data_IF_067934891056
#
_entry.id   IF_067934891056
#
_cell.length_a   1.000
_cell.length_b   1.000
_cell.length_c   1.000
_cell.angle_alpha   90.00
_cell.angle_beta   90.00
_cell.angle_gamma   90.00
#
_symmetry.space_group_name_H-M   'P 1'
#
loop_
_entity.id
_entity.type
_entity.pdbx_description
1 polymer ?
#
# COMPACT_ATOMS: atom_id res chain seq x y z
N UNK A 1 -0.31 -12.07 29.65
CA UNK A 1 0.10 -10.97 29.51
C UNK A 1 1.42 -10.77 29.09
N UNK A 2 1.69 -10.77 27.77
CA UNK A 2 3.05 -11.42 26.66
C UNK A 2 3.53 -10.21 26.52
N UNK A 3 5.10 -10.19 27.02
CA UNK A 3 5.85 -9.06 26.99
C UNK A 3 6.37 -9.01 25.24
N UNK A 4 5.81 -8.42 24.33
CA UNK A 4 6.50 -8.35 22.73
C UNK A 4 7.88 -7.94 22.61
N UNK A 5 8.37 -8.45 21.38
CA UNK A 5 9.59 -8.69 21.02
C UNK A 5 10.24 -6.97 20.73
N UNK A 6 11.18 -6.83 21.85
CA UNK A 6 11.80 -5.26 22.02
C UNK A 6 12.20 -4.71 20.66
N UNK A 7 12.85 -5.51 19.77
CA UNK A 7 13.79 -4.56 18.42
C UNK A 7 12.29 -4.33 16.82
N UNK A 8 11.44 -5.28 16.82
CA UNK A 8 10.39 -5.02 15.77
C UNK A 8 9.49 -3.71 16.55
N UNK A 9 9.17 -3.65 17.84
CA UNK A 9 8.25 -2.77 18.88
C UNK A 9 9.17 -1.15 18.80
N UNK A 10 10.85 -1.26 19.10
CA UNK A 10 11.43 -0.40 18.75
C UNK A 10 11.06 0.22 17.39
N UNK A 11 10.75 -0.41 16.18
CA UNK A 11 11.33 0.76 14.85
C UNK A 11 9.73 1.03 15.18
N UNK A 12 8.80 0.67 14.94
CA UNK A 12 7.56 0.84 15.05
C UNK A 12 7.45 2.21 15.71
N UNK A 13 7.79 2.48 17.33
CA UNK A 13 7.52 3.54 17.66
C UNK A 13 8.55 4.85 17.30
N UNK A 14 9.40 4.21 16.52
CA UNK A 14 10.35 5.14 16.25
C UNK A 14 9.82 6.20 14.97
N UNK A 15 9.24 4.94 13.89
CA UNK A 15 8.70 5.46 12.90
C UNK A 15 7.62 6.41 13.27
N UNK A 16 6.48 6.41 14.45
CA UNK A 16 5.21 7.08 14.23
C UNK A 16 6.04 8.26 15.10
N UNK A 17 6.78 8.34 15.78
CA UNK A 17 7.18 9.57 16.79
C UNK A 17 8.02 10.57 15.66
N UNK A 18 8.55 10.18 14.33
CA UNK A 18 8.58 11.01 13.40
C UNK A 18 7.51 11.64 12.65
N UNK A 19 6.88 10.64 12.28
CA UNK A 19 5.37 11.24 11.85
C UNK A 19 4.44 12.37 12.34
N UNK A 20 4.65 11.47 13.22
CA UNK A 20 3.99 12.67 14.40
C UNK A 20 4.69 14.48 14.49
N UNK A 21 5.62 14.06 14.38
CA UNK A 21 6.80 15.62 14.62
C UNK A 21 6.79 16.14 13.43
N UNK A 22 6.33 15.24 12.37
CA UNK A 22 6.19 16.09 11.12
C UNK A 22 5.11 16.16 10.49
N UNK A 23 4.17 15.92 10.99
CA UNK A 23 2.45 16.55 11.33
C UNK A 23 2.19 17.78 11.77
N UNK A 24 2.82 18.24 12.61
CA UNK A 24 2.96 19.26 13.88
C UNK A 24 3.69 20.18 12.72
N UNK A 25 5.13 20.15 12.55
CA UNK A 25 5.92 20.83 11.87
C UNK A 25 4.81 21.06 10.09
N UNK A 26 4.41 20.26 9.80
CA UNK A 26 3.88 20.68 8.59
C UNK A 26 2.68 21.74 8.32
N UNK A 27 2.05 21.46 9.59
CA UNK A 27 0.36 22.00 9.94
C UNK A 27 0.64 22.97 11.12
N UNK A 28 1.87 23.54 11.76
CA UNK A 28 2.28 24.15 12.39
C UNK A 28 1.46 24.17 13.86
N UNK A 29 1.00 23.33 14.17
CA UNK A 29 0.10 22.76 15.21
C UNK A 29 1.24 22.83 16.87
N UNK A 30 0.61 22.66 17.84
CA UNK A 30 1.95 22.75 18.95
C UNK A 30 2.05 21.52 19.17
N UNK A 31 2.90 21.24 20.04
CA UNK A 31 3.13 19.90 20.45
C UNK A 31 2.72 19.04 21.49
N UNK A 32 2.22 19.91 21.78
CA UNK A 32 0.67 19.15 22.83
C UNK A 32 -0.70 19.12 22.50
N UNK A 33 -0.58 19.10 20.77
CA UNK A 33 -1.83 19.12 20.05
C UNK A 33 -2.37 17.37 20.10
N UNK A 34 -3.46 17.35 20.45
CA UNK A 34 -3.60 15.56 19.70
C UNK A 34 -3.43 15.30 18.83
N UNK A 35 -3.13 13.80 18.47
CA UNK A 35 -2.44 13.39 16.99
C UNK A 35 -3.42 13.31 16.35
N UNK A 36 -4.99 12.99 17.11
CA UNK A 36 -6.35 12.48 16.22
C UNK A 36 -6.76 13.69 15.71
N UNK A 37 -6.32 14.82 15.98
CA UNK A 37 -6.82 16.39 15.30
C UNK A 37 -6.38 16.74 14.19
N UNK A 38 -4.24 15.94 14.72
CA UNK A 38 -3.88 16.52 12.78
C UNK A 38 -3.97 15.21 11.95
N UNK A 39 -4.27 14.32 12.15
CA UNK A 39 -4.68 13.36 10.93
C UNK A 39 -5.86 14.03 10.49
N UNK A 40 -6.98 14.42 10.92
CA UNK A 40 -8.05 15.30 10.15
C UNK A 40 -7.67 16.95 9.46
N UNK A 41 -6.76 17.11 10.47
CA UNK A 41 -6.53 18.67 9.91
C UNK A 41 -5.68 17.90 8.79
N UNK A 42 -4.65 17.44 8.59
CA UNK A 42 -3.66 16.88 7.39
C UNK A 42 -4.30 16.30 6.60
N UNK A 43 -5.44 15.75 6.41
CA UNK A 43 -6.37 14.93 5.76
C UNK A 43 -5.44 13.30 5.21
N UNK A 44 -4.69 13.33 6.04
CA UNK A 44 -3.74 11.92 6.31
C UNK A 44 -3.56 11.17 7.57
N UNK A 45 -4.07 10.12 6.89
CA UNK A 45 -4.81 8.60 7.50
C UNK A 45 -3.23 8.06 8.94
N UNK A 46 -3.55 7.53 9.77
CA UNK A 46 -2.46 6.83 10.94
C UNK A 46 -1.60 6.04 10.19
N UNK A 47 -0.22 6.11 10.59
CA UNK A 47 0.31 4.61 9.76
C UNK A 47 -0.07 3.43 9.68
N UNK A 48 -0.73 3.38 10.96
CA UNK A 48 -1.26 2.00 11.36
C UNK A 48 -2.00 1.85 10.67
N UNK A 49 -3.22 2.55 10.02
CA UNK A 49 -4.18 2.27 8.59
C UNK A 49 -3.52 1.71 7.39
N UNK A 50 -2.71 2.52 7.30
CA UNK A 50 -1.88 2.98 6.39
C UNK A 50 -0.90 1.31 6.10
N UNK A 51 -0.23 0.66 7.21
CA UNK A 51 0.23 -0.74 7.31
C UNK A 51 -1.04 -1.80 6.94
N UNK A 52 -2.23 -1.44 7.88
CA UNK A 52 -3.22 -2.55 7.40
C UNK A 52 -3.56 -2.62 6.06
N UNK A 53 -3.69 -1.32 5.59
CA UNK A 53 -4.31 -0.85 3.20
C UNK A 53 -3.48 -1.57 3.08
N UNK A 54 -1.79 -1.53 3.19
CA UNK A 54 -0.51 -1.83 2.41
C UNK A 54 -0.59 -3.55 2.75
N UNK A 55 -0.68 -4.52 3.35
CA UNK A 55 -0.65 -5.69 3.77
C UNK A 55 -1.94 -6.37 3.51
N UNK A 56 -3.32 -5.92 3.51
CA UNK A 56 -4.01 -6.45 2.95
C UNK A 56 -4.16 -6.17 0.97
N UNK A 57 -3.76 -5.03 0.34
CA UNK A 57 -3.53 -5.03 -0.64
C UNK A 57 -2.30 -5.72 -1.56
N UNK A 58 -1.33 -5.71 -0.46
CA UNK A 58 -0.23 -6.89 -1.59
C UNK A 58 -0.50 -8.41 -1.18
N UNK A 59 -1.69 -8.98 0.15
CA UNK A 59 -1.76 -10.25 0.13
C UNK A 59 -2.68 -10.36 -0.60
N UNK A 60 -3.41 -9.74 -1.34
CA UNK A 60 -5.12 -9.90 -2.63
C UNK A 60 -3.77 -9.93 -3.49
N UNK A 61 -2.78 -9.26 -3.87
CA UNK A 61 -1.94 -9.15 -5.33
C UNK A 61 -1.22 -10.73 -5.32
N UNK A 62 -0.87 -11.31 -3.82
CA UNK A 62 -0.47 -12.58 -3.46
C UNK A 62 -1.69 -13.68 -4.24
N UNK A 63 -3.01 -13.55 -3.75
CA UNK A 63 -4.01 -14.09 -3.95
C UNK A 63 -4.32 -14.37 -5.35
N UNK A 64 -4.39 -13.24 -6.24
CA UNK A 64 -4.92 -13.24 -7.47
C UNK A 64 -3.99 -13.27 -8.51
N UNK A 65 -2.45 -13.75 -8.25
CA UNK A 65 -1.20 -14.01 -9.42
C UNK A 65 -0.55 -15.22 -9.01
N UNK A 66 -1.02 -16.63 -9.84
CA UNK A 66 -0.94 -17.66 -9.49
C UNK A 66 0.76 -17.80 -9.84
N UNK A 67 1.50 -16.88 -10.53
CA UNK A 67 2.79 -17.00 -10.96
C UNK A 67 3.88 -15.90 -9.31
N UNK A 68 3.07 -15.64 -8.84
CA UNK A 68 3.67 -14.98 -7.48
C UNK A 68 4.50 -15.87 -6.55
N UNK A 69 6.09 -16.14 -5.92
CA UNK A 69 6.38 -16.64 -5.67
C UNK A 69 5.85 -17.04 -4.59
N UNK A 70 5.23 -16.54 -3.53
CA UNK A 70 4.69 -16.58 -2.14
C UNK A 70 3.42 -17.30 -2.45
N UNK A 71 2.71 -17.40 -3.79
CA UNK A 71 1.40 -18.02 -4.06
C UNK A 71 0.99 -19.43 -2.89
N UNK A 72 2.18 -20.66 -3.11
CA UNK A 72 1.92 -21.43 -2.72
C UNK A 72 2.25 -21.73 -1.07
N UNK A 73 2.83 -20.54 -1.37
CA UNK A 73 3.35 -20.47 0.79
C UNK A 73 2.49 -20.70 1.49
N UNK A 74 1.06 -19.62 1.44
CA UNK A 74 -0.04 -19.83 2.22
C UNK A 74 -0.46 -21.01 3.21
N UNK A 75 0.36 -22.09 2.07
CA UNK A 75 -0.32 -23.43 2.82
C UNK A 75 0.29 -24.56 3.03
N UNK A 76 1.83 -24.05 3.64
CA UNK A 76 2.91 -24.84 3.67
C UNK A 76 2.79 -25.60 5.31
N UNK A 77 2.29 -26.58 5.46
CA UNK A 77 2.13 -26.63 7.16
C UNK A 77 3.61 -26.87 7.52
N UNK A 78 4.63 -27.11 7.45
CA UNK A 78 6.08 -27.30 7.65
C UNK A 78 6.50 -25.33 8.27
N UNK A 79 5.96 -24.29 7.19
CA UNK A 79 5.96 -22.73 8.07
C UNK A 79 5.63 -22.92 9.45
N UNK A 80 4.27 -23.50 9.33
CA UNK A 80 3.12 -23.26 10.34
C UNK A 80 4.05 -24.16 11.82
N UNK A 81 3.72 -25.25 11.81
CA UNK A 81 5.19 -25.33 12.52
C UNK A 81 6.09 -25.40 13.59
N UNK A 82 6.63 -24.69 12.05
CA UNK A 82 8.19 -23.95 12.32
C UNK A 82 8.01 -22.49 13.16
N UNK A 83 6.89 -21.78 13.07
CA UNK A 83 6.60 -20.81 13.37
C UNK A 83 5.82 -20.99 14.74
N UNK A 84 4.99 -21.69 14.95
CA UNK A 84 4.55 -22.18 16.11
C UNK A 84 5.62 -22.84 17.06
N UNK A 85 6.31 -23.89 16.98
CA UNK A 85 7.83 -23.94 17.79
C UNK A 85 8.83 -22.95 17.95
N UNK A 86 8.60 -21.85 17.34
CA UNK A 86 9.40 -20.82 17.36
C UNK A 86 8.05 -19.46 18.31
N UNK A 87 8.76 -19.29 19.81
CA UNK A 87 8.17 -18.13 20.52
C UNK A 87 8.65 -17.45 20.25
N UNK A 88 7.43 -16.01 18.99
CA UNK A 88 7.49 -15.03 17.95
C UNK A 88 6.52 -14.07 18.54
N UNK A 89 6.59 -13.13 18.86
CA UNK A 89 5.57 -12.18 19.45
C UNK A 89 5.12 -11.66 18.24
N UNK A 90 5.44 -11.83 17.21
CA UNK A 90 5.24 -11.30 15.86
C UNK A 90 4.44 -12.32 14.90
N UNK A 91 3.32 -12.04 14.70
CA UNK A 91 2.56 -12.92 14.20
C UNK A 91 2.91 -12.84 12.72
N UNK A 92 2.53 -14.30 11.86
CA UNK A 92 3.21 -14.25 10.38
C UNK A 92 2.79 -13.06 9.50
N UNK A 93 3.06 -13.17 8.73
CA UNK A 93 2.76 -11.74 7.66
C UNK A 93 0.92 -12.30 7.36
N UNK A 94 1.50 -13.86 6.69
CA UNK A 94 -0.12 -14.08 6.42
C UNK A 94 -1.17 -14.73 7.56
N UNK A 95 -0.84 -14.69 9.15
CA UNK A 95 -1.88 -14.53 10.10
C UNK A 95 -2.48 -13.23 10.06
N UNK A 96 -1.66 -12.34 10.10
CA UNK A 96 -2.11 -10.80 10.34
C UNK A 96 -2.44 -10.40 9.01
N UNK A 97 -2.61 -11.01 8.32
CA UNK A 97 -3.25 -10.53 6.82
C UNK A 97 -4.57 -11.22 6.96
N UNK A 98 -4.46 -12.46 7.65
CA UNK A 98 -5.95 -12.81 7.61
C UNK A 98 -6.78 -12.57 9.12
N UNK A 99 -5.88 -12.11 9.84
CA UNK A 99 -6.63 -11.60 11.11
C UNK A 99 -7.19 -9.98 10.27
N UNK A 100 -6.74 -9.17 10.21
CA UNK A 100 -7.10 -8.16 9.14
C UNK A 100 -8.61 -8.15 8.35
N UNK A 101 -8.52 -8.99 7.65
CA UNK A 101 -9.60 -9.82 7.04
C UNK A 101 -10.76 -9.91 7.64
N UNK A 102 -10.52 -10.90 8.56
CA UNK A 102 -11.65 -11.36 9.89
C UNK A 102 -11.92 -9.95 10.57
N UNK A 103 -11.37 -9.45 11.06
CA UNK A 103 -11.90 -8.24 11.72
C UNK A 103 -12.59 -7.53 10.90
N UNK A 104 -12.68 -6.94 9.33
CA UNK A 104 -13.10 -6.42 8.40
C UNK A 104 -14.57 -7.36 7.55
N UNK A 105 -14.74 -8.37 8.68
CA UNK A 105 -15.57 -9.27 7.83
C UNK A 105 -15.68 -9.81 6.09
N UNK A 106 -14.09 -9.54 6.08
CA UNK A 106 -13.74 -9.81 4.40
C UNK A 106 -13.53 -11.36 4.17
N UNK A 107 -13.63 -12.41 4.61
CA UNK A 107 -12.74 -13.80 4.63
C UNK A 107 -14.01 -14.55 3.70
N UNK A 108 -14.85 -14.15 3.51
CA UNK A 108 -15.78 -14.95 1.79
C UNK A 108 -16.02 -13.73 1.33
N UNK A 109 -14.47 -12.44 0.74
CA UNK A 109 -14.28 -12.25 -0.28
C UNK A 109 -13.77 -12.79 -1.50
N UNK A 110 -14.71 -12.71 -2.19
CA UNK A 110 -14.65 -13.16 -3.31
C UNK A 110 -13.33 -12.46 -4.17
N UNK A 111 -12.03 -12.54 -4.98
CA UNK A 111 -10.53 -12.13 -5.36
C UNK A 111 -10.86 -12.51 -6.66
N UNK A 112 -11.29 -11.50 -7.49
CA UNK A 112 -10.73 -11.66 -9.04
C UNK A 112 -9.77 -11.88 -9.24
N UNK A 113 -9.13 -12.79 -9.95
CA UNK A 113 -7.71 -12.91 -10.41
C UNK A 113 -7.44 -11.98 -11.22
N UNK A 114 -5.88 -11.27 -10.95
CA UNK A 114 -5.59 -9.77 -11.54
C UNK A 114 -5.67 -9.44 -13.14
N UNK A 115 -6.40 -9.09 -13.88
CA UNK A 115 -6.27 -9.31 -15.40
C UNK A 115 -4.94 -9.36 -16.00
N UNK A 116 -4.44 -9.80 -16.61
CA UNK A 116 -3.52 -9.63 -17.69
C UNK A 116 -2.95 -8.93 -18.50
N UNK A 117 -2.77 -7.85 -18.11
CA UNK A 117 -2.98 -6.60 -19.40
C UNK A 117 -1.81 -6.56 -19.95
N UNK A 118 -2.30 -7.37 -21.26
CA UNK A 118 -1.32 -7.39 -22.45
C UNK A 118 -0.89 -5.89 -23.22
N UNK A 119 -1.53 -4.67 -22.61
CA UNK A 119 -1.47 -3.63 -23.16
C UNK A 119 -0.16 -3.05 -22.29
N UNK A 120 1.01 -3.22 -22.81
CA UNK A 120 2.24 -2.85 -22.47
C UNK A 120 2.96 -1.33 -23.51
N UNK A 121 2.67 -0.21 -22.45
CA UNK A 121 2.93 1.27 -23.00
C UNK A 121 3.65 1.12 -24.30
N UNK A 122 4.84 0.14 -24.85
CA UNK A 122 5.61 0.64 -25.61
C UNK A 122 4.68 0.07 -27.03
N UNK A 123 3.47 -0.79 -27.07
CA UNK A 123 2.80 -1.51 -28.29
C UNK A 123 2.16 -0.01 -28.29
N UNK A 124 2.21 0.26 -30.07
CA UNK A 124 1.35 1.50 -30.53
C UNK A 124 0.36 0.63 -30.78
N UNK A 125 -0.79 0.97 -29.99
CA UNK A 125 -2.38 0.18 -29.79
C UNK A 125 -2.79 -0.04 -31.14
N UNK A 126 -2.87 0.40 -32.00
CA UNK A 126 -3.50 1.48 -33.09
C UNK A 126 -4.71 2.15 -32.93
N UNK A 127 -4.65 2.66 -31.98
CA UNK A 127 -5.73 4.12 -31.51
C UNK A 127 -5.38 4.89 -32.37
N UNK A 128 -6.58 5.51 -32.90
CA UNK A 128 -6.88 6.47 -33.55
C UNK A 128 -6.95 7.33 -32.61
N UNK A 129 -6.27 8.33 -32.32
CA UNK A 129 -5.96 9.47 -31.94
C UNK A 129 -6.90 10.62 -32.63
N UNK A 130 -8.15 11.49 -32.01
CA UNK A 130 -8.43 12.92 -32.89
C UNK A 130 -6.99 13.52 -32.39
N UNK A 131 -6.48 13.91 -33.30
CA UNK A 131 -5.83 15.21 -33.52
C UNK A 131 -6.18 16.46 -33.62
N UNK A 132 -7.09 17.15 -32.80
CA UNK A 132 -7.95 18.62 -32.78
C UNK A 132 -6.90 19.76 -33.75
N UNK A 133 -5.63 18.87 -34.11
CA UNK A 133 -4.35 20.20 -34.78
C UNK A 133 -4.23 19.14 -36.06
N UNK A 134 -4.43 18.14 -36.45
CA UNK A 134 -4.41 17.48 -37.98
C UNK A 134 -4.10 18.62 -39.19
N UNK A 135 -5.61 19.19 -38.83
CA UNK A 135 -5.80 20.51 -39.88
C UNK A 135 -4.99 21.39 -39.92
N UNK A 136 -3.98 21.76 -38.90
CA UNK A 136 -3.34 22.98 -38.81
C UNK A 136 -2.25 23.29 -39.24
N UNK A 137 -1.79 24.00 -40.06
CA UNK A 137 -0.40 24.58 -41.14
C UNK A 137 0.84 24.71 -40.30
N UNK A 138 1.51 23.82 -40.09
CA UNK A 138 2.83 23.68 -39.41
C UNK A 138 3.59 25.20 -39.76
N UNK A 139 3.72 26.09 -40.96
CA UNK A 139 3.93 26.90 -41.33
C UNK A 139 3.27 28.11 -40.98
N UNK A 140 2.18 28.61 -40.46
CA UNK A 140 1.45 29.75 -39.64
C UNK A 140 1.74 29.35 -38.06
N UNK A 141 2.90 28.94 -37.68
CA UNK A 141 3.72 28.96 -36.63
C UNK A 141 4.54 30.01 -36.65
N UNK A 142 3.93 31.19 -35.88
CA UNK A 142 5.12 32.36 -35.13
C UNK A 142 6.45 31.50 -34.53
N UNK A 143 7.26 32.13 -35.29
CA UNK A 143 8.94 32.10 -34.65
C UNK A 143 8.57 32.33 -32.99
N UNK A 144 7.97 33.16 -32.48
CA UNK A 144 8.02 34.19 -31.31
C UNK A 144 7.21 33.74 -30.42
N UNK A 145 6.76 32.93 -29.65
CA UNK A 145 6.38 32.95 -28.41
C UNK A 145 6.73 32.03 -27.57
N UNK A 146 7.41 32.34 -27.08
CA UNK A 146 7.87 31.78 -25.39
C UNK A 146 7.81 32.78 -24.50
N UNK A 147 6.80 32.92 -23.70
CA UNK A 147 6.25 33.82 -22.64
C UNK A 147 6.41 33.19 -21.44
#
# INVERSE_FOLDING_TARGET
MDQPDRVSYRNYIYINTIHHSALRRCSGAFRTSPVKSLYIECHEPSLEHRRQMLTLHYFSKILTSPNHPYFNYKQSRFLQRLQDAIPSVVPSFFTRAADFLHDLNLDTAQLLPNPVILLTPWIPLGLKFLNPFENYDKTNTASDIYL
#
